data_IF_059785723034
#
_entry.id   IF_059785723034
#
_cell.length_a   1.000
_cell.length_b   1.000
_cell.length_c   1.000
_cell.angle_alpha   90.00
_cell.angle_beta   90.00
_cell.angle_gamma   90.00
#
_symmetry.space_group_name_H-M   'P 1'
#
loop_
_entity.id
_entity.type
_entity.pdbx_description
1 polymer ?
#
# COMPACT_ATOMS: atom_id res chain seq x y z
N UNK A 1 1.35 -14.15 27.54
CA UNK A 1 0.63 -15.04 27.20
C UNK A 1 1.65 -15.61 25.88
N UNK A 2 1.64 -17.13 25.48
CA UNK A 2 2.20 -16.86 24.07
C UNK A 2 1.39 -16.97 22.95
N UNK A 3 2.51 -16.80 21.74
CA UNK A 3 1.48 -16.01 20.19
C UNK A 3 2.79 -16.73 19.36
N UNK A 4 2.38 -17.51 18.57
CA UNK A 4 2.67 -17.68 17.30
C UNK A 4 3.19 -16.44 16.42
N UNK A 5 4.42 -16.29 15.59
CA UNK A 5 4.44 -15.84 14.59
C UNK A 5 5.31 -15.99 13.40
N UNK A 6 5.43 -15.24 12.32
CA UNK A 6 6.35 -15.83 11.64
C UNK A 6 7.33 -14.63 11.45
N UNK A 7 8.58 -15.66 11.38
CA UNK A 7 10.45 -15.48 11.88
C UNK A 7 10.75 -15.51 10.54
N UNK A 8 11.30 -14.60 10.09
CA UNK A 8 12.67 -14.51 8.86
C UNK A 8 14.46 -14.93 9.22
N UNK A 9 14.13 -16.33 9.06
CA UNK A 9 16.10 -16.60 8.98
C UNK A 9 16.43 -16.79 7.68
N UNK A 10 17.91 -17.06 7.47
CA UNK A 10 19.02 -17.55 6.70
C UNK A 10 17.76 -18.03 5.54
N UNK A 11 17.62 -17.74 4.36
CA UNK A 11 16.92 -18.58 3.43
C UNK A 11 15.64 -19.25 3.64
N UNK A 12 15.05 -18.90 4.68
CA UNK A 12 13.33 -19.02 4.84
C UNK A 12 12.66 -18.33 5.62
N UNK A 13 11.40 -18.59 6.21
CA UNK A 13 10.57 -18.23 6.87
C UNK A 13 9.69 -19.32 7.44
N UNK A 14 9.72 -19.38 9.01
CA UNK A 14 9.37 -20.15 9.54
C UNK A 14 8.23 -20.05 10.75
N UNK A 15 7.35 -20.46 11.29
CA UNK A 15 6.40 -20.07 12.29
C UNK A 15 7.38 -20.40 13.72
N UNK A 16 7.90 -19.23 14.73
CA UNK A 16 7.88 -19.77 15.46
C UNK A 16 7.22 -19.15 16.91
N UNK A 17 7.06 -19.24 18.06
CA UNK A 17 6.37 -18.85 19.77
C UNK A 17 7.50 -17.59 20.16
N UNK A 18 6.76 -17.32 20.96
CA UNK A 18 7.06 -15.69 21.76
C UNK A 18 6.40 -16.01 22.55
N UNK A 19 6.78 -15.05 23.77
CA UNK A 19 6.05 -14.83 25.23
C UNK A 19 6.02 -13.64 24.60
N UNK A 20 4.63 -12.49 24.82
CA UNK A 20 4.38 -11.55 24.99
C UNK A 20 3.35 -11.13 26.36
N UNK A 21 3.56 -10.15 26.96
CA UNK A 21 3.06 -9.50 28.01
C UNK A 21 1.76 -8.79 27.80
N UNK A 22 0.94 -8.86 29.48
CA UNK A 22 -0.01 -8.11 29.08
C UNK A 22 -0.07 -6.69 28.68
N UNK A 23 -1.03 -6.11 27.62
CA UNK A 23 -0.78 -4.44 27.87
C UNK A 23 -0.81 -3.33 28.97
N UNK A 24 0.16 -3.05 28.49
CA UNK A 24 0.20 -1.77 28.95
C UNK A 24 -0.35 -0.28 28.60
N UNK A 25 -0.10 0.54 29.78
CA UNK A 25 -0.66 1.64 29.36
C UNK A 25 -1.20 2.44 28.37
N UNK A 26 -2.09 2.81 27.40
CA UNK A 26 -2.32 3.13 25.89
C UNK A 26 -2.53 2.10 25.29
N UNK A 27 -2.05 0.84 25.57
CA UNK A 27 -2.00 -0.46 24.52
C UNK A 27 -3.05 -1.51 24.64
N UNK A 28 -3.16 -1.94 23.45
CA UNK A 28 -4.21 -3.21 23.63
C UNK A 28 -3.77 -4.74 23.20
N UNK A 29 -4.80 -5.54 23.57
CA UNK A 29 -3.81 -6.50 23.05
C UNK A 29 -5.16 -6.99 21.37
N UNK A 30 -4.27 -7.12 20.55
CA UNK A 30 -4.81 -7.73 19.22
C UNK A 30 -4.79 -8.83 18.86
N UNK A 31 -6.19 -9.73 18.53
CA UNK A 31 -6.25 -11.19 18.04
C UNK A 31 -6.42 -10.81 16.88
N UNK A 32 -4.86 -11.55 15.79
CA UNK A 32 -5.32 -11.27 14.26
C UNK A 32 -6.70 -12.00 13.54
N UNK A 33 -7.18 -11.46 12.53
CA UNK A 33 -8.00 -11.98 11.83
C UNK A 33 -7.42 -12.08 10.47
N UNK A 34 -6.63 -11.20 10.39
CA UNK A 34 -5.90 -11.08 8.88
C UNK A 34 -4.86 -10.56 8.83
N UNK A 35 -3.47 -11.08 7.67
CA UNK A 35 -2.27 -10.14 8.00
C UNK A 35 -2.17 -10.62 6.08
N UNK A 36 -2.27 -9.17 5.73
CA UNK A 36 -1.64 -9.47 4.23
C UNK A 36 -0.59 -9.05 4.01
N UNK A 37 0.33 -10.53 2.72
CA UNK A 37 1.24 -10.32 2.58
C UNK A 37 2.01 -9.25 1.50
N UNK A 38 3.10 -8.62 1.35
CA UNK A 38 3.79 -7.57 0.29
C UNK A 38 4.40 -8.46 -0.14
N UNK A 39 4.34 -9.01 -1.39
CA UNK A 39 5.92 -10.18 -2.22
C UNK A 39 6.72 -9.17 -2.28
N UNK A 40 6.98 -8.06 -2.99
CA UNK A 40 8.02 -7.26 -3.30
C UNK A 40 8.96 -6.98 -1.98
N UNK A 41 8.27 -6.18 -1.40
CA UNK A 41 9.03 -5.41 -0.24
C UNK A 41 9.54 -6.53 1.28
N UNK A 42 8.75 -8.18 0.64
CA UNK A 42 8.73 -8.66 2.09
C UNK A 42 9.79 -10.08 1.26
N UNK A 43 10.13 -10.10 0.00
CA UNK A 43 11.21 -10.64 -0.76
C UNK A 43 12.86 -10.02 -0.53
N UNK A 44 12.53 -8.09 -0.70
CA UNK A 44 13.89 -7.62 -0.36
C UNK A 44 14.09 -7.48 0.85
N UNK A 45 13.12 -7.80 1.89
CA UNK A 45 13.79 -7.29 3.14
C UNK A 45 14.57 -9.29 3.51
N UNK A 46 13.89 -10.04 2.81
CA UNK A 46 14.55 -11.46 3.25
C UNK A 46 15.69 -11.49 2.24
N UNK A 47 16.33 -11.04 0.89
CA UNK A 47 17.22 -11.09 -0.11
C UNK A 47 18.15 -10.12 0.17
N UNK A 48 17.94 -8.58 0.48
CA UNK A 48 18.60 -7.85 0.61
C UNK A 48 19.42 -7.62 2.29
N UNK A 49 18.98 -8.23 3.09
CA UNK A 49 19.82 -8.49 4.39
C UNK A 49 19.66 -6.74 4.76
N UNK A 50 18.20 -6.24 4.57
CA UNK A 50 18.28 -4.86 5.08
C UNK A 50 18.35 -5.22 6.81
N UNK A 51 17.70 -5.98 6.92
CA UNK A 51 17.24 -5.84 8.51
C UNK A 51 18.24 -7.37 9.19
N UNK A 52 18.72 -7.45 10.20
CA UNK A 52 19.16 -8.27 11.37
C UNK A 52 18.49 -9.99 11.45
N UNK A 53 18.73 -11.11 10.72
CA UNK A 53 18.18 -12.16 11.05
C UNK A 53 18.70 -13.36 11.96
N UNK A 54 18.10 -13.73 13.08
CA UNK A 54 16.58 -13.43 12.47
C UNK A 54 15.80 -12.56 12.95
N UNK A 55 14.33 -12.27 12.92
CA UNK A 55 13.88 -10.94 12.63
C UNK A 55 12.11 -11.26 12.54
N UNK A 56 11.07 -10.60 13.05
CA UNK A 56 9.36 -10.79 12.75
C UNK A 56 9.32 -10.44 11.23
N UNK A 57 8.59 -10.89 10.58
CA UNK A 57 8.17 -10.56 9.36
C UNK A 57 6.73 -9.72 9.02
N UNK A 58 5.86 -9.43 8.12
CA UNK A 58 5.03 -8.91 7.75
C UNK A 58 4.93 -7.51 8.59
N UNK A 59 3.71 -6.39 8.09
CA UNK A 59 3.35 -5.52 8.60
C UNK A 59 2.33 -4.70 8.12
N UNK A 60 0.76 -5.45 7.93
CA UNK A 60 -0.37 -5.13 7.63
C UNK A 60 -1.25 -6.28 8.18
N UNK A 61 -2.16 -5.95 9.16
CA UNK A 61 -2.76 -6.97 9.95
C UNK A 61 -4.24 -6.39 10.13
N UNK A 62 -5.35 -6.95 10.30
CA UNK A 62 -6.32 -7.03 10.31
C UNK A 62 -7.10 -7.66 11.46
N UNK A 63 -7.04 -6.90 12.66
CA UNK A 63 -7.51 -7.51 13.79
C UNK A 63 -8.75 -7.05 14.93
N UNK A 64 -9.12 -7.81 15.74
CA UNK A 64 -9.65 -7.74 17.19
C UNK A 64 -9.16 -7.51 18.26
N UNK A 65 -9.75 -6.32 19.06
CA UNK A 65 -9.33 -5.86 20.18
C UNK A 65 -9.84 -6.80 21.12
N UNK A 66 -8.83 -7.64 22.06
CA UNK A 66 -9.59 -8.93 22.78
C UNK A 66 -9.35 -8.77 24.09
N UNK A 67 -8.22 -7.45 24.50
CA UNK A 67 -8.23 -7.19 26.19
C UNK A 67 -7.42 -5.22 25.53
N UNK A 68 -8.00 -4.67 26.16
CA UNK A 68 -7.42 -2.82 26.58
C UNK A 68 -6.97 -2.69 28.08
N UNK A 69 -5.65 -2.40 28.05
CA UNK A 69 -4.43 -1.90 29.02
C UNK A 69 -5.16 -0.64 29.26
N UNK A 70 -4.58 0.08 30.80
CA UNK A 70 -4.98 1.29 31.43
C UNK A 70 -4.78 2.33 30.72
N UNK A 71 -5.57 3.55 30.66
CA UNK A 71 -5.42 5.09 29.73
C UNK A 71 -5.88 4.51 28.23
N UNK A 72 -6.37 3.59 27.47
CA UNK A 72 -6.60 3.08 26.36
C UNK A 72 -7.93 3.85 26.58
N UNK A 73 -8.51 5.03 25.26
CA UNK A 73 -9.42 6.12 24.83
C UNK A 73 -10.80 5.26 24.27
N UNK A 74 -9.52 5.02 23.07
CA UNK A 74 -10.53 5.02 21.43
C UNK A 74 -10.87 4.06 21.61
N UNK A 75 -10.49 2.90 21.98
CA UNK A 75 -10.57 1.51 21.38
C UNK A 75 -11.54 0.67 22.55
N UNK A 76 -11.85 -0.71 22.52
CA UNK A 76 -12.68 -1.32 23.49
C UNK A 76 -12.75 -2.55 22.65
N UNK A 77 -12.91 -3.53 24.05
CA UNK A 77 -12.94 -5.19 23.53
C UNK A 77 -13.71 -5.38 22.05
N UNK A 78 -13.80 -6.26 21.22
CA UNK A 78 -14.76 -6.57 20.02
C UNK A 78 -14.59 -5.40 19.32
N UNK A 79 -13.84 -4.22 19.19
CA UNK A 79 -13.36 -3.76 18.16
C UNK A 79 -12.82 -3.93 17.08
N UNK A 80 -13.32 -4.01 15.96
CA UNK A 80 -12.25 -4.43 14.40
C UNK A 80 -11.86 -2.91 14.37
N UNK A 81 -9.76 -3.41 14.47
CA UNK A 81 -8.86 -2.99 13.64
C UNK A 81 -8.29 -2.79 12.68
N UNK A 82 -7.72 -1.81 11.79
CA UNK A 82 -6.32 -2.37 11.26
C UNK A 82 -4.99 -1.68 11.57
N UNK A 83 -4.05 -2.26 11.85
CA UNK A 83 -2.61 -2.08 11.96
C UNK A 83 -1.27 -2.57 11.66
N UNK A 84 -0.37 -1.58 11.73
CA UNK A 84 1.11 -2.45 11.62
C UNK A 84 0.90 -3.78 12.78
N UNK A 85 1.86 -4.33 11.84
CA UNK A 85 2.59 -5.46 12.76
C UNK A 85 2.96 -6.77 11.74
N UNK A 86 3.56 -7.79 12.52
CA UNK A 86 3.91 -8.97 12.23
C UNK A 86 3.07 -9.62 11.50
N UNK A 87 3.16 -10.96 10.72
CA UNK A 87 2.13 -12.23 10.83
C UNK A 87 1.98 -12.80 12.06
N UNK A 88 1.48 -12.48 13.02
CA UNK A 88 1.73 -13.06 14.63
C UNK A 88 -0.38 -13.02 14.68
N UNK A 89 -0.37 -13.88 15.72
CA UNK A 89 -1.23 -14.85 16.16
C UNK A 89 -2.27 -13.35 17.27
N UNK A 90 -1.48 -13.18 17.76
CA UNK A 90 -1.66 -11.88 18.93
C UNK A 90 -0.55 -10.97 18.98
N UNK A 91 -1.23 -9.82 19.10
CA UNK A 91 0.44 -8.78 19.01
C UNK A 91 -0.17 -7.47 19.90
N UNK A 92 0.86 -7.16 21.13
CA UNK A 92 0.64 -5.64 21.78
C UNK A 92 0.31 -4.37 20.82
N UNK A 93 -0.47 -3.50 20.41
CA UNK A 93 -0.38 -2.32 19.80
C UNK A 93 -0.60 -0.90 20.54
N UNK A 94 -0.09 -0.04 20.78
CA UNK A 94 -0.50 0.98 21.46
C UNK A 94 -1.54 1.48 20.01
N UNK A 95 -2.44 2.06 21.09
CA UNK A 95 -4.29 2.00 20.38
C UNK A 95 -3.68 3.04 19.37
N UNK A 96 -2.65 4.32 19.24
CA UNK A 96 -2.75 5.59 18.49
C UNK A 96 -2.16 4.72 16.93
N UNK A 97 -1.85 3.71 16.90
CA UNK A 97 -1.48 2.76 15.52
C UNK A 97 -2.21 1.96 15.29
N UNK A 98 -3.79 1.63 15.99
CA UNK A 98 -5.45 1.19 15.46
C UNK A 98 -5.93 2.31 14.80
N UNK A 99 -6.17 2.09 13.62
CA UNK A 99 -7.24 2.54 12.87
C UNK A 99 -8.57 1.72 12.80
N UNK A 100 -9.45 2.08 13.53
CA UNK A 100 -11.05 1.52 13.58
C UNK A 100 -11.81 1.04 12.26
N UNK A 101 -12.15 -0.13 12.06
CA UNK A 101 -12.47 -0.78 10.81
C UNK A 101 -13.72 -0.04 10.82
N UNK A 102 -14.61 0.55 9.63
CA UNK A 102 -15.87 0.55 9.51
C UNK A 102 -17.01 -0.58 9.91
N UNK A 103 -17.79 -0.34 10.34
CA UNK A 103 -19.22 -1.59 9.91
C UNK A 103 -19.32 -1.76 8.82
N UNK A 104 -19.27 -3.36 8.62
CA UNK A 104 -19.66 -3.92 7.64
C UNK A 104 -18.21 -4.24 6.27
N UNK A 105 -17.08 -3.31 6.60
CA UNK A 105 -15.75 -3.79 5.84
C UNK A 105 -15.46 -5.50 5.48
N UNK A 106 -14.89 -6.12 5.41
CA UNK A 106 -14.39 -7.10 4.75
C UNK A 106 -13.11 -7.05 5.37
N UNK A 107 -12.99 -7.64 6.64
CA UNK A 107 -11.41 -7.98 7.13
C UNK A 107 -10.45 -8.48 6.32
N UNK A 108 -10.88 -9.28 5.41
CA UNK A 108 -10.03 -9.56 4.17
C UNK A 108 -9.27 -8.45 3.46
N UNK A 109 -9.84 -7.95 2.87
CA UNK A 109 -9.66 -6.70 2.05
C UNK A 109 -9.17 -5.54 2.87
N UNK A 110 -9.68 -5.49 4.33
CA UNK A 110 -9.18 -4.43 5.77
C UNK A 110 -7.51 -4.68 5.46
N UNK A 111 -7.56 -6.33 5.57
CA UNK A 111 -5.61 -6.35 6.18
C UNK A 111 -4.69 -5.95 4.72
N UNK A 112 -5.13 -5.38 3.70
CA UNK A 112 -4.63 -4.64 2.72
C UNK A 112 -4.60 -3.01 3.31
N UNK A 113 -4.65 -2.67 3.89
CA UNK A 113 -4.47 -1.10 4.18
C UNK A 113 -3.25 -0.29 3.94
N UNK A 114 -2.41 -1.05 4.59
CA UNK A 114 -0.72 -0.61 4.00
C UNK A 114 -0.63 0.18 2.90
N UNK A 115 -0.99 -1.28 1.96
CA UNK A 115 -1.21 -1.03 0.09
C UNK A 115 -2.09 0.25 -0.29
N UNK A 116 -3.33 -0.23 0.24
CA UNK A 116 -4.33 0.83 0.14
C UNK A 116 -3.77 2.35 0.18
N UNK A 117 -3.30 2.21 1.32
CA UNK A 117 -2.57 4.07 2.31
C UNK A 117 -2.01 4.32 1.23
N UNK A 118 -1.01 3.58 0.18
CA UNK A 118 0.09 4.10 -0.23
C UNK A 118 -0.39 4.48 -1.74
N UNK A 119 -1.55 4.07 -2.44
CA UNK A 119 -2.84 4.19 -3.37
C UNK A 119 -3.26 5.71 -3.28
N UNK A 120 -3.95 5.80 -2.04
CA UNK A 120 -4.55 6.99 -1.63
C UNK A 120 -3.04 8.21 -1.18
N UNK A 121 -2.17 7.99 -0.90
CA UNK A 121 -0.98 9.03 -0.65
C UNK A 121 -0.68 9.47 -1.99
N UNK A 122 -0.75 8.33 -2.93
CA UNK A 122 -0.32 8.82 -4.59
C UNK A 122 -1.12 9.87 -5.26
N UNK A 123 -2.25 9.84 -4.51
CA UNK A 123 -3.56 10.23 -4.93
C UNK A 123 -3.48 11.86 -4.44
N UNK A 124 -4.04 11.78 -3.43
CA UNK A 124 -3.66 12.99 -2.38
C UNK A 124 -2.02 13.89 -2.96
N UNK A 125 -1.31 13.37 -3.23
CA UNK A 125 -0.37 14.36 -3.84
C UNK A 125 -0.34 14.40 -5.49
N UNK A 126 -1.27 13.85 -5.96
CA UNK A 126 -1.37 14.63 -7.87
C UNK A 126 -2.00 15.70 -7.71
N UNK A 127 -2.75 15.53 -6.67
CA UNK A 127 -3.57 16.61 -6.77
C UNK A 127 -4.63 16.62 -8.03
N UNK A 128 -4.55 15.20 -8.36
CA UNK A 128 -5.87 15.05 -9.02
C UNK A 128 -7.24 15.81 -9.19
N UNK A 129 -7.77 16.64 -10.54
CA UNK A 129 -8.69 17.21 -10.24
C UNK A 129 -10.38 16.28 -10.71
N UNK A 130 -11.34 16.61 -10.02
CA UNK A 130 -12.36 16.04 -11.47
C UNK A 130 -12.52 16.05 -12.38
N UNK A 131 -12.52 15.26 -13.30
CA UNK A 131 -12.73 15.04 -15.08
C UNK A 131 -10.91 15.17 -15.86
N UNK A 132 -10.01 15.02 -15.21
CA UNK A 132 -8.82 14.85 -15.34
C UNK A 132 -8.25 13.58 -15.96
N UNK A 133 -8.42 12.95 -17.01
CA UNK A 133 -7.89 12.28 -17.69
C UNK A 133 -6.12 11.32 -17.02
N UNK A 134 -6.37 10.46 -16.46
CA UNK A 134 -4.85 10.38 -15.93
C UNK A 134 -4.25 8.52 -16.32
N UNK A 135 -2.92 8.55 -15.83
CA UNK A 135 -2.78 7.00 -16.87
C UNK A 135 -2.25 6.14 -15.21
N UNK A 136 -2.07 4.92 -15.23
CA UNK A 136 -1.33 4.38 -14.01
C UNK A 136 -0.89 3.21 -14.48
N UNK A 137 0.55 3.03 -14.36
CA UNK A 137 1.59 2.55 -15.24
C UNK A 137 1.97 1.53 -14.44
N UNK A 138 1.63 -0.35 -14.47
CA UNK A 138 1.87 -1.00 -13.92
C UNK A 138 0.52 -1.39 -12.82
N UNK A 139 0.21 -2.32 -13.18
CA UNK A 139 -1.26 -3.10 -12.24
C UNK A 139 -0.37 -4.29 -10.83
N UNK A 140 0.20 -3.76 -10.80
CA UNK A 140 0.36 -4.42 -9.27
C UNK A 140 -0.53 -4.21 -8.29
N UNK A 141 -0.57 -5.08 -7.67
CA UNK A 141 -1.40 -4.34 -6.04
C UNK A 141 -1.57 -2.81 -6.01
N UNK A 142 -0.49 -2.47 -5.66
CA UNK A 142 -0.31 -0.81 -5.27
C UNK A 142 -0.75 0.33 -6.37
N UNK A 143 -0.85 -0.13 -7.70
CA UNK A 143 -1.09 0.50 -9.18
C UNK A 143 -2.23 -0.07 -9.21
N UNK A 144 -3.05 -0.90 -9.16
CA UNK A 144 -4.17 -1.03 -9.15
C UNK A 144 -5.13 -0.82 -8.29
N UNK A 145 -4.87 -0.47 -6.98
CA UNK A 145 -5.41 0.61 -6.46
C UNK A 145 -5.46 1.81 -6.49
N UNK A 146 -4.17 2.23 -6.80
CA UNK A 146 -3.98 3.76 -6.95
C UNK A 146 -5.03 4.17 -8.54
N UNK A 147 -5.50 3.12 -9.66
CA UNK A 147 -6.21 3.09 -10.40
C UNK A 147 -7.70 3.21 -9.95
N UNK A 148 -8.21 2.65 -8.94
CA UNK A 148 -9.57 2.72 -8.54
C UNK A 148 -9.75 4.46 -7.68
N UNK A 149 -8.60 3.99 -7.03
CA UNK A 149 -9.15 5.49 -6.50
C UNK A 149 -9.36 7.02 -7.08
N UNK A 150 -7.90 7.03 -8.73
CA UNK A 150 -7.97 7.61 -9.07
C UNK A 150 -9.79 7.69 -10.06
N UNK A 151 -10.30 6.67 -10.16
CA UNK A 151 -11.74 6.54 -10.60
C UNK A 151 -12.24 6.90 -9.78
N UNK A 152 -12.69 6.56 -8.47
CA UNK A 152 -13.28 7.27 -7.10
C UNK A 152 -13.02 8.39 -7.11
N UNK A 153 -12.11 9.28 -7.23
CA UNK A 153 -12.30 10.64 -7.32
C UNK A 153 -12.31 11.06 -8.65
N UNK A 154 -12.59 10.87 -9.52
CA UNK A 154 -13.56 11.50 -10.60
C UNK A 154 -12.45 11.48 -11.88
N UNK A 155 -11.39 11.11 -12.14
CA UNK A 155 -10.42 10.71 -13.02
C UNK A 155 -11.36 10.22 -14.11
N UNK A 156 -11.14 11.04 -15.21
CA UNK A 156 -11.66 10.66 -17.00
C UNK A 156 -10.83 11.36 -17.98
N UNK A 157 -10.41 9.94 -19.02
CA UNK A 157 -10.50 8.59 -18.87
C UNK A 157 -9.42 8.03 -17.61
N UNK A 158 -9.77 6.98 -17.01
CA UNK A 158 -8.01 6.22 -16.40
C UNK A 158 -7.78 4.89 -17.10
N UNK A 159 -6.69 5.50 -18.01
CA UNK A 159 -5.86 4.42 -18.12
C UNK A 159 -5.08 3.65 -17.52
N UNK A 160 -5.00 2.69 -18.07
CA UNK A 160 -3.71 1.25 -17.05
C UNK A 160 -3.29 0.83 -18.04
N UNK A 161 -2.02 0.20 -17.69
CA UNK A 161 -0.84 -0.36 -18.63
C UNK A 161 -0.36 -1.76 -17.79
N UNK A 162 -0.17 -2.90 -18.23
CA UNK A 162 0.71 -3.80 -17.77
C UNK A 162 1.37 -4.89 -18.80
N UNK A 163 1.97 -5.60 -18.61
CA UNK A 163 2.73 -6.61 -19.31
C UNK A 163 1.78 -7.95 -19.39
N UNK A 164 0.87 -7.79 -18.52
CA UNK A 164 0.02 -9.04 -18.03
C UNK A 164 -1.49 -9.13 -18.14
N UNK A 165 -2.02 -9.78 -18.97
CA UNK A 165 -3.30 -9.84 -19.20
C UNK A 165 -4.16 -10.24 -18.30
N UNK A 166 -4.35 -10.88 -17.45
CA UNK A 166 -4.77 -11.03 -16.42
C UNK A 166 -5.02 -10.10 -14.69
N UNK A 167 -3.64 -9.36 -14.54
CA UNK A 167 -4.00 -7.87 -14.49
C UNK A 167 -4.51 -6.98 -14.89
N UNK A 168 -4.63 -7.14 -16.28
CA UNK A 168 -5.61 -5.71 -17.42
C UNK A 168 -7.06 -6.42 -17.30
N UNK A 169 -7.12 -7.41 -17.38
CA UNK A 169 -8.69 -7.87 -17.02
C UNK A 169 -9.35 -8.23 -15.54
N UNK A 170 -8.45 -7.93 -14.54
CA UNK A 170 -8.79 -7.03 -13.21
C UNK A 170 -9.26 -5.78 -13.09
N UNK A 171 -8.28 -5.15 -13.34
CA UNK A 171 -8.57 -3.53 -13.91
C UNK A 171 -9.69 -3.39 -14.51
N UNK A 172 -9.88 -4.45 -15.63
CA UNK A 172 -11.52 -4.20 -16.10
C UNK A 172 -12.38 -4.43 -15.35
N UNK A 173 -12.93 -5.13 -14.80
CA UNK A 173 -13.48 -5.34 -13.14
C UNK A 173 -13.55 -4.38 -12.78
N UNK A 174 -12.49 -3.92 -12.28
CA UNK A 174 -12.33 -2.84 -11.12
C UNK A 174 -13.03 -1.44 -11.65
N UNK A 175 -13.37 -1.64 -12.91
CA UNK A 175 -13.77 0.10 -13.62
C UNK A 175 -12.78 0.94 -13.80
N UNK A 176 -11.67 0.22 -14.55
CA UNK A 176 -10.87 1.34 -15.39
C UNK A 176 -11.20 1.44 -16.95
N UNK A 177 -10.94 2.70 -17.09
CA UNK A 177 -12.14 2.77 -18.43
C UNK A 177 -11.12 2.46 -20.12
N UNK A 178 -9.86 2.30 -20.09
CA UNK A 178 -8.85 1.97 -20.96
C UNK A 178 -7.60 0.83 -20.36
N UNK A 179 -7.51 -0.70 -20.85
CA UNK A 179 -6.49 -1.50 -20.40
C UNK A 179 -5.68 -1.81 -21.36
N UNK A 180 -4.37 -1.72 -21.40
CA UNK A 180 -3.50 -1.50 -22.20
C UNK A 180 -2.41 -2.88 -22.00
N UNK A 181 -1.61 -3.53 -22.92
CA UNK A 181 -0.74 -4.54 -22.66
C UNK A 181 0.41 -3.89 -23.65
N UNK A 182 1.51 -3.52 -22.83
CA UNK A 182 2.41 -2.43 -23.44
C UNK A 182 3.42 -3.40 -24.22
N UNK A 183 2.95 -4.77 -23.96
CA UNK A 183 4.15 -5.80 -24.24
C UNK A 183 3.50 -6.19 -25.49
N UNK A 184 2.25 -6.30 -26.20
CA UNK A 184 1.59 -6.36 -27.61
C UNK A 184 1.01 -5.25 -28.18
N UNK A 185 1.28 -4.54 -27.50
CA UNK A 185 0.65 -2.97 -27.81
C UNK A 185 1.22 -2.28 -27.24
N UNK A 186 2.64 -1.59 -27.57
CA UNK A 186 3.89 -0.77 -26.78
C UNK A 186 3.44 0.99 -27.36
N UNK A 187 2.83 1.10 -28.17
CA UNK A 187 2.50 2.62 -28.90
C UNK A 187 0.95 2.59 -28.45
N UNK A 188 0.48 1.76 -27.31
CA UNK A 188 -1.01 1.72 -26.79
C UNK A 188 -1.58 3.46 -26.19
N UNK A 189 -0.69 3.36 -25.21
CA UNK A 189 -0.76 4.46 -24.18
C UNK A 189 -0.52 5.92 -25.30
N UNK A 190 0.45 5.69 -26.09
CA UNK A 190 0.52 7.06 -26.32
C UNK A 190 0.04 7.31 -27.99
N UNK A 191 -1.18 5.96 -28.29
CA UNK A 191 -2.01 6.47 -29.12
C UNK A 191 -3.61 6.83 -28.47
N UNK A 192 -3.89 6.43 -27.18
CA UNK A 192 -4.80 6.74 -26.30
C UNK A 192 -4.64 7.99 -25.97
N UNK A 193 -3.15 8.57 -25.24
CA UNK A 193 -3.37 9.93 -25.37
C UNK A 193 -3.10 10.99 -25.89
N UNK A 194 -2.59 10.53 -27.41
CA UNK A 194 -3.04 11.41 -28.44
C UNK A 194 -4.51 11.77 -28.82
N UNK A 195 -5.37 10.58 -29.07
CA UNK A 195 -6.69 10.71 -28.90
C UNK A 195 -7.52 11.98 -28.07
N UNK A 196 -6.81 12.09 -26.80
CA UNK A 196 -7.25 13.22 -25.86
C UNK A 196 -7.19 14.32 -26.45
N UNK A 197 -6.28 14.67 -26.98
CA UNK A 197 -5.98 16.07 -27.85
C UNK A 197 -5.48 17.29 -26.85
N UNK A 198 -4.77 16.67 -25.97
CA UNK A 198 -4.21 17.48 -25.08
C UNK A 198 -2.48 17.93 -24.89
N UNK A 199 -2.11 17.60 -25.79
CA UNK A 199 -0.61 17.78 -25.58
C UNK A 199 0.36 16.38 -24.55
N UNK A 200 -0.32 15.96 -23.89
CA UNK A 200 -0.24 14.79 -23.13
C UNK A 200 -1.08 14.73 -21.83
N UNK A 201 -0.87 14.24 -20.86
CA UNK A 201 -1.61 13.56 -19.68
C UNK A 201 -1.56 14.74 -18.31
N UNK A 202 -2.02 15.19 -17.58
CA UNK A 202 -2.03 15.95 -16.51
C UNK A 202 -1.19 15.42 -15.29
N UNK A 203 -2.27 13.81 -15.67
CA UNK A 203 -0.95 12.78 -14.05
C UNK A 203 -0.79 11.21 -14.36
N UNK A 204 0.52 11.47 -14.21
CA UNK A 204 0.78 9.84 -15.22
C UNK A 204 1.34 9.32 -13.49
N UNK A 205 1.11 7.77 -12.46
CA UNK A 205 1.23 7.33 -11.42
C UNK A 205 2.15 6.11 -12.07
N UNK A 206 3.13 6.17 -11.81
CA UNK A 206 4.38 5.21 -11.72
C UNK A 206 4.75 4.47 -10.80
N UNK A 207 4.18 2.94 -11.12
CA UNK A 207 3.64 1.91 -10.04
C UNK A 207 4.41 0.73 -10.85
N UNK A 208 5.32 0.62 -11.26
CA UNK A 208 6.12 -0.52 -11.68
C UNK A 208 7.62 -0.51 -11.46
N UNK A 209 8.54 0.78 -11.06
CA UNK A 209 9.97 0.41 -10.56
C UNK A 209 10.74 0.28 -11.84
N UNK A 210 9.93 0.38 -12.96
CA UNK A 210 10.85 0.12 -14.36
C UNK A 210 11.01 1.29 -15.13
N UNK A 211 12.26 1.20 -15.80
CA UNK A 211 13.22 2.43 -16.11
C UNK A 211 12.05 2.54 -17.14
N UNK A 212 11.69 1.99 -18.31
CA UNK A 212 11.38 1.93 -19.57
C UNK A 212 9.52 2.28 -19.25
N UNK A 213 9.02 2.06 -18.54
CA UNK A 213 7.81 2.65 -18.35
C UNK A 213 7.62 4.18 -17.55
N UNK A 214 8.83 4.52 -16.74
CA UNK A 214 9.57 6.19 -16.17
C UNK A 214 10.12 6.54 -17.08
N UNK A 215 10.64 6.59 -18.32
CA UNK A 215 11.12 7.48 -19.64
C UNK A 215 9.27 7.39 -20.42
N UNK A 216 8.82 6.39 -20.45
CA UNK A 216 7.49 6.73 -21.36
C UNK A 216 6.64 7.53 -20.47
N UNK A 217 6.28 7.56 -19.42
CA UNK A 217 5.67 8.54 -18.81
C UNK A 217 6.39 9.87 -18.89
N UNK A 218 7.74 10.25 -18.76
CA UNK A 218 7.82 11.43 -19.16
C UNK A 218 7.96 11.90 -20.09
N UNK A 219 7.73 11.13 -21.08
CA UNK A 219 7.29 11.55 -23.00
C UNK A 219 5.76 11.98 -22.69
N UNK A 220 5.01 11.42 -22.00
CA UNK A 220 3.78 11.37 -21.74
C UNK A 220 3.23 12.59 -21.18
N UNK A 221 3.71 12.88 -20.24
CA UNK A 221 3.68 13.74 -19.21
C UNK A 221 3.12 15.09 -19.97
N UNK A 222 1.96 16.03 -20.15
CA UNK A 222 1.30 16.81 -20.51
C UNK A 222 2.50 18.56 -19.72
N UNK A 223 2.25 19.58 -20.79
CA UNK A 223 2.86 20.46 -19.94
C UNK A 223 2.04 20.80 -18.38
N UNK A 224 2.96 21.27 -17.85
CA UNK A 224 2.36 21.50 -15.77
C UNK A 224 2.41 20.25 -15.35
N UNK A 225 2.15 18.88 -15.99
CA UNK A 225 1.97 17.80 -15.31
C UNK A 225 2.59 17.10 -14.52
N UNK A 226 2.05 16.15 -13.51
CA UNK A 226 2.34 15.82 -12.61
C UNK A 226 2.83 14.26 -12.37
N UNK A 227 4.03 13.80 -12.77
CA UNK A 227 5.15 12.43 -12.99
C UNK A 227 4.72 12.47 -11.65
N UNK A 228 4.05 11.19 -10.60
CA UNK A 228 3.66 10.83 -9.32
C UNK A 228 4.36 9.11 -9.47
N UNK A 229 5.47 9.35 -8.77
CA UNK A 229 6.39 7.57 -8.29
C UNK A 229 5.95 7.22 -7.22
N UNK A 230 5.17 6.57 -7.51
CA UNK A 230 4.72 5.19 -6.63
C UNK A 230 5.93 4.34 -6.03
N UNK A 231 6.55 3.72 -7.21
CA UNK A 231 7.53 2.85 -6.88
C UNK A 231 8.89 3.57 -7.39
N UNK A 232 10.08 2.40 -6.90
CA UNK A 232 11.62 2.84 -6.90
C UNK A 232 12.01 2.30 -8.09
N UNK A 233 12.64 2.72 -8.73
CA UNK A 233 13.31 2.03 -9.86
C UNK A 233 14.33 1.36 -9.66
N UNK A 234 13.93 -0.37 -9.62
CA UNK A 234 14.91 -1.47 -9.08
C UNK A 234 16.11 -1.59 -9.80
N UNK A 235 17.53 -1.76 -9.41
CA UNK A 235 18.65 -2.04 -9.92
C UNK A 235 19.50 -1.36 -10.67
N UNK A 236 19.25 -0.01 -10.74
CA UNK A 236 19.64 0.77 -12.05
C UNK A 236 19.68 2.48 -11.90
N UNK A 237 20.76 2.79 -12.03
CA UNK A 237 20.54 4.61 -11.95
C UNK A 237 18.98 4.81 -12.95
N UNK A 238 18.85 6.09 -11.77
CA UNK A 238 17.56 7.07 -12.65
C UNK A 238 17.67 7.16 -13.94
N UNK A 239 17.10 6.46 -14.69
CA UNK A 239 17.13 7.28 -16.54
C UNK A 239 16.96 8.25 -16.35
N UNK A 240 17.59 9.16 -17.68
CA UNK A 240 17.52 10.80 -17.98
C UNK A 240 15.75 11.03 -18.16
N UNK A 241 15.60 12.13 -17.32
CA UNK A 241 13.87 12.25 -17.75
C UNK A 241 13.73 13.61 -17.19
N UNK A 242 14.95 14.45 -16.91
CA UNK A 242 15.30 15.58 -16.39
C UNK A 242 14.91 16.77 -18.44
N UNK A 243 15.15 16.05 -19.08
CA UNK A 243 14.46 17.45 -20.02
C UNK A 243 13.07 17.00 -20.31
N UNK A 244 12.58 16.15 -20.75
CA UNK A 244 11.20 16.26 -20.52
C UNK A 244 10.32 16.91 -19.57
N UNK A 245 10.59 16.51 -18.68
CA UNK A 245 10.22 17.39 -17.26
C UNK A 245 10.64 18.71 -17.07
N UNK A 246 11.84 19.48 -17.64
CA UNK A 246 11.87 20.77 -17.70
C UNK A 246 11.37 21.66 -18.43
N UNK A 247 10.97 20.58 -20.08
CA UNK A 247 10.85 21.39 -20.90
C UNK A 247 9.39 21.60 -21.14
N UNK A 248 8.53 21.09 -20.33
CA UNK A 248 7.44 20.53 -19.89
C UNK A 248 6.79 21.41 -18.47
N UNK A 249 7.67 22.20 -17.74
CA UNK A 249 7.79 22.61 -16.58
C UNK A 249 6.69 21.62 -15.63
N UNK A 250 6.96 20.41 -15.93
CA UNK A 250 6.22 19.16 -15.14
C UNK A 250 6.67 18.70 -14.33
N UNK A 251 6.03 18.56 -12.97
CA UNK A 251 6.56 17.75 -11.19
C UNK A 251 6.74 16.11 -11.96
N UNK A 252 8.01 16.03 -10.66
CA UNK A 252 8.27 15.03 -10.62
C UNK A 252 7.99 14.89 -9.18
N UNK A 253 6.42 14.11 -8.42
CA UNK A 253 6.26 13.33 -7.30
C UNK A 253 6.53 12.54 -6.61
N UNK A 254 7.65 12.63 -5.07
CA UNK A 254 7.52 11.26 -4.71
C UNK A 254 6.51 10.56 -3.67
N UNK A 255 5.48 9.83 -3.61
CA UNK A 255 4.53 9.40 -2.48
C UNK A 255 5.17 8.32 -1.71
N UNK A 256 6.81 8.17 -0.58
CA UNK A 256 6.59 7.68 0.08
C UNK A 256 6.42 7.87 1.42
N UNK A 257 4.99 7.21 1.75
CA UNK A 257 3.88 6.92 3.16
C UNK A 257 4.01 7.55 4.29
N UNK A 258 5.71 6.85 4.86
CA UNK A 258 6.21 7.93 6.04
C UNK A 258 6.59 9.37 6.02
N UNK A 259 6.43 9.62 4.93
CA UNK A 259 7.08 11.20 5.19
C UNK A 259 5.79 11.97 5.69
N UNK A 260 4.29 11.89 6.15
CA UNK A 260 3.29 12.32 6.68
C UNK A 260 3.50 11.46 7.80
N UNK A 261 2.70 12.17 8.77
CA UNK A 261 2.02 11.91 10.48
C UNK A 261 1.12 10.78 10.25
N UNK A 262 1.59 9.91 10.81
CA UNK A 262 -0.16 8.52 11.51
C UNK A 262 -0.97 9.35 11.76
N UNK A 263 -1.30 9.92 12.55
CA UNK A 263 -2.19 10.55 13.35
C UNK A 263 -1.46 11.75 13.94
N UNK A 264 -2.47 12.84 13.89
CA UNK A 264 -2.37 14.34 14.73
C UNK A 264 -2.89 13.90 16.03
N UNK A 265 -2.08 14.22 17.54
CA UNK A 265 -2.14 14.00 18.38
C UNK A 265 -1.68 15.28 19.29
N UNK A 266 -2.12 15.82 20.49
CA UNK A 266 -1.37 16.26 21.46
C UNK A 266 -0.29 16.25 21.64
N UNK A 267 0.83 17.35 21.59
CA UNK A 267 2.01 17.80 21.60
C UNK A 267 2.79 16.59 22.43
N UNK A 268 2.22 16.09 23.51
CA UNK A 268 2.72 15.87 25.06
C UNK A 268 2.82 14.26 25.03
N UNK A 269 2.56 13.69 23.40
CA UNK A 269 2.67 11.96 23.27
C UNK A 269 4.17 11.36 22.33
N UNK A 270 5.18 11.06 22.91
CA UNK A 270 6.21 10.63 22.30
C UNK A 270 6.13 8.96 22.20
N UNK A 271 5.90 8.59 21.07
CA UNK A 271 6.28 6.91 21.24
C UNK A 271 7.40 6.66 20.52
N UNK A 272 8.64 6.07 20.84
CA UNK A 272 9.89 5.64 20.31
C UNK A 272 9.32 4.21 19.79
N UNK A 273 10.02 3.42 19.00
CA UNK A 273 10.33 1.94 19.18
C UNK A 273 9.21 1.46 17.78
N UNK A 274 8.65 2.34 17.54
CA UNK A 274 7.78 1.62 15.99
C UNK A 274 7.75 1.51 14.55
N UNK A 275 8.29 0.65 14.28
CA UNK A 275 8.72 0.07 12.91
C UNK A 275 7.54 -0.02 11.79
N UNK A 276 7.13 0.38 10.58
CA UNK A 276 7.50 1.32 10.19
C UNK A 276 8.24 2.50 11.33
N UNK A 277 9.19 3.66 11.26
CA UNK A 277 9.53 4.32 12.32
C UNK A 277 8.17 5.40 11.80
N UNK A 278 6.89 5.39 12.83
CA UNK A 278 6.27 6.81 11.99
C UNK A 278 7.12 7.82 12.90
N UNK A 279 7.32 8.89 11.85
CA UNK A 279 7.99 9.93 11.76
C UNK A 279 7.15 11.23 12.82
N UNK A 280 6.95 10.92 14.08
CA UNK A 280 6.65 12.05 14.94
C UNK A 280 7.27 13.02 15.69
N UNK A 281 8.22 13.27 14.84
CA UNK A 281 9.25 14.01 15.27
C UNK A 281 8.87 15.68 14.96
N UNK A 282 7.98 16.12 14.55
CA UNK A 282 7.20 17.20 14.61
C UNK A 282 6.16 17.60 14.25
N UNK A 283 4.94 17.23 15.35
CA UNK A 283 3.59 17.59 15.23
C UNK A 283 3.21 19.13 15.04
N UNK A 284 4.20 20.29 15.62
CA UNK A 284 3.79 21.43 15.50
C UNK A 284 4.14 21.70 13.83
N UNK A 285 5.05 20.89 13.13
CA UNK A 285 5.38 21.68 11.50
C UNK A 285 3.73 20.66 10.81
N UNK A 286 3.36 20.09 11.38
CA UNK A 286 1.94 19.63 10.70
C UNK A 286 0.37 20.32 10.89
N UNK A 287 0.70 20.58 12.21
CA UNK A 287 -0.26 21.32 12.80
C UNK A 287 -1.13 22.70 12.39
N UNK A 288 -0.69 23.12 11.89
CA UNK A 288 -1.11 24.06 10.67
C UNK A 288 -1.11 23.97 9.10
N UNK A 289 -0.82 22.42 8.70
CA UNK A 289 -0.92 22.09 7.38
C UNK A 289 -2.81 21.45 6.97
N UNK A 290 -2.95 21.18 5.96
CA UNK A 290 -4.02 20.66 5.57
C UNK A 290 -3.84 19.24 4.67
N UNK A 291 -2.52 18.93 5.42
CA UNK A 291 -1.98 17.64 5.42
C UNK A 291 -3.24 16.67 5.93
N UNK A 292 -4.05 15.36 5.15
CA UNK A 292 -4.50 14.42 5.66
C UNK A 292 -3.69 13.58 6.47
N UNK A 293 -3.81 13.20 7.42
CA UNK A 293 -2.90 11.98 8.45
C UNK A 293 -2.59 10.84 7.78
N UNK A 294 -2.04 9.90 7.89
CA UNK A 294 -2.29 8.36 7.05
C UNK A 294 -3.38 7.49 7.90
N UNK A 295 -3.83 7.93 9.39
CA UNK A 295 -5.48 7.60 9.67
C UNK A 295 -6.19 8.06 9.13
N UNK A 296 -6.14 9.49 9.11
CA UNK A 296 -7.50 9.76 7.65
C UNK A 296 -7.82 9.03 6.71
N UNK A 297 -6.59 9.22 6.02
CA UNK A 297 -6.40 8.05 4.44
C UNK A 297 -6.87 7.08 4.82
N UNK A 298 -6.46 6.05 5.70
CA UNK A 298 -6.92 4.58 5.79
C UNK A 298 -8.28 4.82 6.22
N UNK A 299 -8.59 5.36 6.86
CA UNK A 299 -10.56 5.48 7.12
C UNK A 299 -11.10 5.47 5.56
N UNK A 300 -10.64 6.63 4.99
CA UNK A 300 -11.46 7.05 3.70
C UNK A 300 -11.17 5.35 2.49
N UNK A 301 -9.99 4.71 2.87
CA UNK A 301 -9.67 3.68 2.28
C UNK A 301 -10.59 2.39 2.68
N UNK A 302 -10.86 2.54 3.98
CA UNK A 302 -11.58 1.50 4.56
C UNK A 302 -13.13 1.99 4.31
N UNK A 303 -13.79 2.92 4.37
CA UNK A 303 -14.78 3.50 4.02
C UNK A 303 -15.15 3.12 2.31
N UNK A 304 -14.26 3.41 1.61
CA UNK A 304 -14.70 2.74 0.21
C UNK A 304 -14.79 1.75 -0.07
N UNK A 305 -13.96 0.95 0.95
CA UNK A 305 -14.68 -0.71 0.14
C UNK A 305 -15.88 -0.85 1.10
N UNK A 306 -15.86 -0.46 2.37
CA UNK A 306 -17.59 -0.40 2.77
C UNK A 306 -18.56 -0.16 2.55
N UNK A 307 -18.48 1.12 1.76
CA UNK A 307 -19.61 1.50 0.59
C UNK A 307 -19.44 1.19 -0.74
N UNK A 308 -18.43 -0.07 -0.42
CA UNK A 308 -18.57 -0.76 -2.12
C UNK A 308 -18.28 -0.03 -3.37
N UNK A 309 -17.47 1.24 -3.16
CA UNK A 309 -16.80 2.19 -3.91
C UNK A 309 -15.18 1.62 -4.62
N UNK A 310 -14.65 0.76 -3.84
CA UNK A 310 -13.43 -0.16 -4.06
C UNK A 310 -13.82 -1.35 -3.90
N UNK A 311 -13.21 -2.31 -4.83
CA UNK A 311 -13.51 -3.70 -4.64
C UNK A 311 -11.83 -3.95 -4.94
N UNK A 312 -11.16 -4.76 -3.94
CA UNK A 312 -9.76 -5.27 -4.01
C UNK A 312 -9.84 -6.83 -4.02
N UNK A 313 -11.10 -7.34 -3.69
CA UNK A 313 -10.82 -8.60 -3.97
C UNK A 313 -10.51 -9.56 -5.00
N UNK A 314 -10.56 -8.88 -6.54
CA UNK A 314 -9.80 -9.13 -7.62
C UNK A 314 -8.40 -9.53 -7.30
N UNK A 315 -7.67 -8.92 -6.43
CA UNK A 315 -6.68 -8.64 -6.07
C UNK A 315 -5.69 -9.17 -5.69
N UNK A 316 -6.48 -9.87 -4.58
CA UNK A 316 -6.38 -11.19 -3.45
C UNK A 316 -6.11 -12.58 -4.36
N UNK A 317 -5.35 -12.65 -4.64
CA UNK A 317 -5.17 -13.80 -5.57
C UNK A 317 -4.59 -15.41 -4.69
N UNK A 318 -4.27 -15.28 -3.44
CA UNK A 318 -3.85 -16.63 -2.60
C UNK A 318 -4.52 -15.66 -1.71
N UNK A 319 -5.16 -17.00 -0.82
CA UNK A 319 -5.37 -17.26 0.82
C UNK A 319 -4.93 -18.57 1.22
N UNK A 320 -4.14 -18.02 2.59
CA UNK A 320 -3.78 -19.25 3.29
C UNK A 320 -4.49 -19.63 4.59
N UNK A 321 -4.17 -20.13 4.92
CA UNK A 321 -4.31 -20.97 6.28
C UNK A 321 -3.03 -20.25 7.34
N UNK A 322 -2.97 -19.59 8.32
CA UNK A 322 -1.82 -19.05 8.77
C UNK A 322 -0.08 -20.08 9.20
N UNK A 323 -1.12 -21.57 9.27
CA UNK A 323 0.11 -22.64 9.06
C UNK A 323 1.13 -22.76 7.84
N UNK A 324 0.34 -22.48 6.93
CA UNK A 324 0.91 -22.62 5.60
C UNK A 324 2.01 -21.39 5.49
N UNK A 325 2.19 -20.45 6.30
CA UNK A 325 3.13 -19.32 6.58
C UNK A 325 4.64 -20.18 5.15
N UNK A 326 5.15 -20.87 5.89
CA UNK A 326 6.71 -21.33 5.92
C UNK A 326 6.63 -21.85 4.12
N UNK A 327 5.55 -22.39 3.90
CA UNK A 327 5.02 -22.81 2.31
C UNK A 327 4.87 -21.93 1.31
N UNK A 328 4.10 -20.71 1.57
CA UNK A 328 4.06 -19.86 1.02
C UNK A 328 4.98 -18.71 0.85
N UNK A 329 5.48 -18.59 1.88
CA UNK A 329 7.11 -17.65 1.58
C UNK A 329 8.01 -18.44 0.27
N UNK A 330 8.17 -19.83 1.06
CA UNK A 330 8.98 -20.26 -0.12
C UNK A 330 8.92 -20.66 -1.10
N UNK A 331 7.32 -21.09 -1.49
CA UNK A 331 6.50 -21.00 -3.07
C UNK A 331 6.44 -19.43 -3.99
N UNK A 332 6.07 -18.86 -2.99
CA UNK A 332 5.88 -17.76 -4.00
C UNK A 332 6.22 -16.38 -3.73
N UNK A 333 7.17 -15.80 -2.84
CA UNK A 333 7.74 -14.90 -2.41
C UNK A 333 9.20 -14.93 -2.70
N UNK A 334 10.28 -16.13 -2.16
CA UNK A 334 11.48 -15.83 -2.12
C UNK A 334 11.91 -17.83 -2.64
N UNK A 335 13.25 -17.48 -3.12
CA UNK A 335 14.42 -16.24 -3.36
C UNK A 335 13.50 -15.04 -4.69
N UNK A 336 12.61 -15.79 -5.50
CA UNK A 336 11.87 -14.71 -5.92
C UNK A 336 10.36 -14.74 -6.01
N UNK A 337 9.86 -13.20 -5.73
CA UNK A 337 8.45 -13.18 -6.43
C UNK A 337 7.73 -14.20 -7.28
N UNK A 338 6.77 -15.13 -7.31
CA UNK A 338 5.97 -15.26 -8.03
C UNK A 338 4.82 -14.82 -9.24
N UNK A 339 5.19 -14.30 -10.38
CA UNK A 339 4.16 -13.27 -10.86
C UNK A 339 2.89 -13.79 -10.84
N UNK A 340 2.06 -14.48 -10.51
CA UNK A 340 0.77 -14.77 -9.96
C UNK A 340 0.29 -14.64 -8.49
N UNK A 341 1.15 -13.66 -8.09
CA UNK A 341 1.12 -13.43 -6.68
C UNK A 341 0.84 -12.37 -6.72
N UNK A 342 0.17 -11.52 -7.15
CA UNK A 342 -0.67 -10.50 -6.96
C UNK A 342 -0.97 -10.34 -5.48
N UNK A 343 -1.58 -10.49 -5.06
CA UNK A 343 -1.64 -10.55 -2.92
C UNK A 343 -1.86 -11.57 -2.44
N UNK A 344 -1.28 -11.65 -1.45
CA UNK A 344 -1.42 -12.98 -0.39
C UNK A 344 -1.94 -12.57 0.81
N UNK A 345 -2.70 -13.27 1.90
CA UNK A 345 -3.69 -13.07 2.84
C UNK A 345 -3.56 -14.27 3.23
N UNK A 346 -3.02 -13.92 4.89
CA UNK A 346 -2.94 -15.19 6.01
C UNK A 346 -4.15 -15.07 6.57
N UNK A 347 -4.87 -16.18 7.37
CA UNK A 347 -6.03 -16.23 8.00
C UNK A 347 -5.98 -16.70 9.27
N UNK A 348 -6.00 -16.29 9.93
CA UNK A 348 -5.36 -16.59 11.75
C UNK A 348 -6.70 -17.26 12.13
N UNK A 349 -6.80 -17.94 13.10
CA UNK A 349 -7.66 -18.82 13.91
C UNK A 349 -8.48 -17.67 15.03
#
# INVERSE_FOLDING_TARGET
>A
MKTLYAQAQPGKVVLAEKEIPAPGPGQVLLKAKYSAMSPGTENGLLGEHIVPLPTSIGYAMAAEVVEVGPDVRELKVGDHVVTTGEHAQYLIMDELNCTICPEGVDLKQAAFWNLGHTGMYALRRSGLQLGEPCAVLGQGFVGAITAQVAKAAGALPVIVTDLDDGRLEAAKKMGVDIAINSKTDPDGLEREVNKLNRGGLPVIFEATGARGPLMQAAELIGERGRLVMISQVHGEAMPPIDDPIMQKGASLIGTYVNSKPFKLRRADLFIDGIWPPVMHRDLQRYANSDVWTSDEDIRVFLNLIAYGKLDITPLISHEFDYTQIPEAYAKYVYPKVDPAMTGGVFKWA
#
